data_IF_895532106026
#
_entry.id   IF_895532106026
#
_cell.length_a   1.000
_cell.length_b   1.000
_cell.length_c   1.000
_cell.angle_alpha   90.00
_cell.angle_beta   90.00
_cell.angle_gamma   90.00
#
_symmetry.space_group_name_H-M   'P 1'
#
loop_
_entity.id
_entity.type
_entity.pdbx_description
1 polymer ?
#
# COMPACT_ATOMS: atom_id res chain seq x y z
N UNK A 1 -4.77 -18.60 7.75
CA UNK A 1 -3.23 -17.90 7.44
C UNK A 1 -4.19 -16.85 6.22
N UNK A 2 -4.28 -15.84 6.59
CA UNK A 2 -4.67 -14.98 5.21
C UNK A 2 -3.44 -14.33 3.85
N UNK A 3 -3.77 -14.87 3.04
CA UNK A 3 -2.84 -14.25 1.97
C UNK A 3 -2.81 -12.56 1.94
N UNK A 4 -1.92 -12.32 1.51
CA UNK A 4 -1.06 -10.61 1.61
C UNK A 4 -1.46 -10.18 0.51
N UNK A 5 -1.43 -9.04 0.13
CA UNK A 5 -1.89 -8.18 -0.71
C UNK A 5 -0.76 -7.08 -0.70
N UNK A 6 -0.02 -6.46 -1.72
CA UNK A 6 1.11 -5.57 -1.52
C UNK A 6 -0.04 -4.63 -3.14
N UNK A 7 0.10 -3.20 -2.49
CA UNK A 7 -0.52 -2.27 -3.10
C UNK A 7 0.54 -1.36 -3.76
N UNK A 8 1.33 -0.95 -4.76
CA UNK A 8 2.06 -0.07 -4.79
C UNK A 8 1.62 0.98 -5.09
N UNK A 9 1.38 2.23 -4.65
CA UNK A 9 0.81 3.18 -5.16
C UNK A 9 1.18 4.44 -4.45
N UNK A 10 1.74 5.62 -5.29
CA UNK A 10 2.29 6.89 -4.82
C UNK A 10 0.98 7.84 -4.56
N UNK A 11 1.53 8.89 -3.94
CA UNK A 11 0.27 9.87 -3.57
C UNK A 11 0.60 11.20 -3.19
N UNK A 12 0.99 12.36 -3.54
CA UNK A 12 1.29 13.49 -2.75
C UNK A 12 0.31 14.38 -3.30
N UNK A 13 0.53 15.71 -2.55
CA UNK A 13 -0.12 16.90 -3.10
C UNK A 13 -0.52 17.34 -4.18
N UNK A 14 0.98 17.37 -4.91
CA UNK A 14 1.36 17.41 -6.18
C UNK A 14 1.38 16.39 -7.39
N UNK A 15 1.44 15.34 -6.69
CA UNK A 15 0.93 13.41 -7.90
C UNK A 15 0.19 13.42 -7.88
N UNK A 16 -1.10 14.08 -7.32
CA UNK A 16 -2.75 13.30 -7.37
C UNK A 16 -2.71 12.43 -5.69
N UNK A 17 -3.63 11.99 -6.05
CA UNK A 17 -4.36 11.36 -4.92
C UNK A 17 -5.01 9.80 -5.37
N UNK A 18 -5.35 10.09 -6.56
CA UNK A 18 -6.43 9.02 -7.67
C UNK A 18 -6.38 7.82 -7.21
N UNK A 19 -4.58 7.31 -7.58
CA UNK A 19 -4.61 6.12 -7.20
C UNK A 19 -4.39 5.16 -5.86
N UNK A 20 -4.04 6.34 -4.83
CA UNK A 20 -3.92 5.83 -3.36
C UNK A 20 -5.58 5.93 -2.79
N UNK A 21 -6.71 6.50 -3.93
CA UNK A 21 -7.73 6.35 -3.05
C UNK A 21 -8.11 5.87 -3.85
N UNK A 22 -8.12 4.90 -5.01
CA UNK A 22 -8.90 3.77 -5.66
C UNK A 22 -7.91 2.22 -5.58
N UNK A 23 -6.68 2.34 -5.07
CA UNK A 23 -6.50 1.25 -4.38
C UNK A 23 -6.98 1.01 -2.79
N UNK A 24 -7.10 1.98 -1.78
CA UNK A 24 -7.97 2.04 -0.68
C UNK A 24 -9.14 1.42 -0.74
N UNK A 25 -9.68 1.80 -2.06
CA UNK A 25 -11.22 2.00 -1.88
C UNK A 25 -11.52 0.41 -2.39
N UNK A 26 -10.41 -0.24 -2.94
CA UNK A 26 -9.82 -2.20 -3.40
C UNK A 26 -9.60 -2.60 -2.15
N UNK A 27 -8.57 -2.16 -0.99
CA UNK A 27 -7.87 -2.70 0.04
C UNK A 27 -9.21 -2.68 0.90
N UNK A 28 -10.86 -1.78 0.69
CA UNK A 28 -11.72 -2.09 1.68
C UNK A 28 -12.49 -3.26 1.08
N UNK A 29 -12.50 -3.53 -0.02
CA UNK A 29 -13.28 -4.73 -0.23
C UNK A 29 -12.38 -6.13 0.03
N UNK A 30 -11.48 -6.35 0.13
CA UNK A 30 -10.57 -7.16 0.33
C UNK A 30 -10.11 -6.99 1.74
N UNK A 31 -10.08 -6.16 2.55
CA UNK A 31 -9.99 -6.54 4.05
C UNK A 31 -10.06 -7.51 4.67
N UNK A 32 -11.27 -7.98 4.82
CA UNK A 32 -12.02 -9.26 5.56
C UNK A 32 -11.04 -10.89 5.15
N UNK A 33 -10.60 -10.73 4.03
CA UNK A 33 -10.18 -12.15 3.10
C UNK A 33 -8.39 -11.36 3.09
N UNK A 34 -7.89 -11.11 3.02
CA UNK A 34 -6.37 -10.79 2.86
C UNK A 34 -5.72 -9.85 4.10
N UNK A 35 -4.76 -9.89 4.06
CA UNK A 35 -3.70 -9.09 4.64
C UNK A 35 -3.11 -8.02 3.72
N UNK A 36 -3.63 -6.70 4.08
CA UNK A 36 -3.14 -5.65 2.85
C UNK A 36 -1.84 -4.85 3.16
N UNK A 37 -1.44 -4.68 2.45
CA UNK A 37 0.19 -4.00 2.99
C UNK A 37 0.16 -2.81 1.78
N UNK A 38 -0.07 -1.53 2.18
CA UNK A 38 0.54 -0.76 1.13
C UNK A 38 2.29 -0.14 0.60
N UNK A 39 2.83 -0.20 0.49
CA UNK A 39 4.18 0.33 -0.40
C UNK A 39 4.44 1.51 -1.17
N UNK A 40 4.84 2.56 -0.57
CA UNK A 40 4.82 3.71 -1.48
C UNK A 40 6.27 4.48 -1.54
N UNK A 41 6.37 4.64 -2.54
CA UNK A 41 7.90 5.56 -2.80
C UNK A 41 7.88 6.99 -2.07
N UNK A 42 6.46 7.39 -2.32
CA UNK A 42 6.26 8.97 -1.99
C UNK A 42 4.57 9.38 -1.91
N UNK A 43 4.77 9.73 -0.30
CA UNK A 43 2.79 9.58 -0.04
C UNK A 43 3.21 10.09 1.13
N UNK A 44 1.73 11.40 0.91
CA UNK A 44 1.15 12.48 1.74
C UNK A 44 1.16 11.61 3.61
N UNK A 45 1.34 12.65 4.44
CA UNK A 45 1.93 11.98 5.68
C UNK A 45 0.23 11.60 6.39
N UNK A 46 -0.87 12.61 5.69
CA UNK A 46 -2.13 12.61 6.67
C UNK A 46 -2.53 11.04 5.86
N UNK A 47 -2.22 10.61 4.52
CA UNK A 47 -2.94 9.51 3.81
C UNK A 47 -2.10 8.40 5.03
N UNK A 48 -0.95 8.27 4.71
CA UNK A 48 -0.40 7.36 5.51
C UNK A 48 -0.73 7.25 6.79
N UNK A 49 -0.98 8.04 7.27
CA UNK A 49 -1.88 7.90 8.55
C UNK A 49 -3.39 7.54 8.99
N UNK A 50 -4.04 7.65 7.69
CA UNK A 50 -5.38 7.17 7.52
C UNK A 50 -5.34 6.23 7.28
N UNK A 51 -4.51 5.24 6.49
CA UNK A 51 -3.79 3.48 6.63
C UNK A 51 -3.99 2.92 7.35
N UNK A 52 -3.17 3.71 8.40
CA UNK A 52 -2.46 3.22 9.08
C UNK A 52 -3.69 2.53 10.42
N UNK A 53 -4.21 3.62 11.05
CA UNK A 53 -5.11 3.84 11.87
C UNK A 53 -6.36 2.58 10.84
N UNK A 54 -6.54 2.96 9.91
CA UNK A 54 -7.81 1.97 9.21
C UNK A 54 -7.42 0.25 9.45
N UNK A 55 -5.99 0.13 9.63
CA UNK A 55 -5.05 -1.49 10.29
C UNK A 55 -4.61 -1.92 8.78
N UNK A 56 -4.20 -0.81 8.21
CA UNK A 56 -3.80 -1.10 6.65
C UNK A 56 -1.89 -1.02 7.20
N UNK A 57 -1.13 -1.82 6.75
CA UNK A 57 0.28 -1.62 6.97
C UNK A 57 0.87 -0.70 6.00
N UNK A 58 1.52 0.20 5.91
CA UNK A 58 2.38 0.83 5.70
C UNK A 58 3.68 1.32 5.16
N UNK A 59 4.05 1.41 3.98
CA UNK A 59 5.86 0.87 3.95
C UNK A 59 6.24 2.23 2.76
N UNK A 60 7.33 2.69 3.45
CA UNK A 60 7.86 3.20 2.34
C UNK A 60 9.02 2.78 2.05
N UNK A 61 9.37 2.88 0.87
CA UNK A 61 10.61 2.27 0.23
C UNK A 61 11.28 3.36 -0.50
N UNK A 62 12.82 3.24 -0.72
CA UNK A 62 13.32 4.45 -1.42
C UNK A 62 13.93 4.10 -3.18
N UNK A 63 13.43 2.64 -2.99
CA UNK A 63 13.06 2.41 -4.87
C UNK A 63 12.22 0.90 -5.09
N UNK A 64 12.28 0.82 -6.70
CA UNK A 64 11.78 -0.39 -6.54
C UNK A 64 11.82 -1.37 -6.32
N UNK A 65 13.62 -1.66 -6.17
CA UNK A 65 14.10 -2.98 -6.36
C UNK A 65 14.06 -3.13 -3.99
N UNK A 66 13.34 -2.45 -3.50
CA UNK A 66 12.84 -2.69 -2.20
C UNK A 66 11.61 -3.16 -2.03
N UNK A 67 11.22 -3.04 -3.23
CA UNK A 67 9.97 -3.37 -3.23
C UNK A 67 9.73 -5.09 -3.90
N UNK A 68 10.39 -4.89 -4.74
CA UNK A 68 10.48 -6.36 -5.50
C UNK A 68 11.19 -7.45 -4.19
N UNK A 69 12.05 -6.79 -3.45
CA UNK A 69 12.53 -7.70 -2.00
C UNK A 69 11.43 -7.99 -1.44
N UNK A 70 10.92 -7.26 -0.85
CA UNK A 70 9.25 -7.29 -0.19
C UNK A 70 8.65 -8.28 -0.19
N UNK A 71 8.42 -8.34 -1.77
CA UNK A 71 7.51 -9.71 -1.68
C UNK A 71 7.98 -10.81 -2.35
N UNK A 72 8.81 -10.97 -2.70
CA UNK A 72 9.88 -12.22 -2.66
C UNK A 72 9.06 -13.00 -4.15
N UNK A 73 9.61 -13.70 -3.98
CA UNK A 73 9.27 -14.68 -5.30
C UNK A 73 8.32 -15.63 -5.35
N UNK A 74 8.25 -16.10 -4.18
CA UNK A 74 6.94 -16.95 -3.77
C UNK A 74 5.30 -16.34 -3.57
N UNK A 75 5.28 -15.15 -3.68
CA UNK A 75 4.61 -14.11 -3.71
C UNK A 75 3.87 -13.74 -4.81
N UNK A 76 4.44 -13.90 -6.06
CA UNK A 76 4.20 -14.17 -6.95
C UNK A 76 2.87 -14.79 -8.12
#
# INVERSE_FOLDING_TARGET
MRKRIFFRADGTVQMGLGHLIRSRALADMLFDTYEISFVSQHIADAVRSEFIDSGYTSHIIASESEFLDMIGYDDL
#
